data_IF_411745532905
#
_entry.id   IF_411745532905
#
_cell.length_a   1.000
_cell.length_b   1.000
_cell.length_c   1.000
_cell.angle_alpha   90.00
_cell.angle_beta   90.00
_cell.angle_gamma   90.00
#
_symmetry.space_group_name_H-M   'P 1'
#
loop_
_entity.id
_entity.type
_entity.pdbx_description
1 polymer ?
#
# COMPACT_ATOMS: atom_id res chain seq x y z
N UNK A 1 1.03 1.69 14.26
CA UNK A 1 0.60 3.22 13.63
C UNK A 1 0.35 3.27 12.41
N UNK A 2 0.64 2.59 11.05
CA UNK A 2 0.50 2.69 9.76
C UNK A 2 -0.97 1.90 9.79
N UNK A 3 -1.18 1.22 10.09
CA UNK A 3 -2.30 0.29 10.17
C UNK A 3 -3.97 0.39 10.20
N UNK A 4 -4.12 1.56 11.08
CA UNK A 4 -5.48 2.19 11.04
C UNK A 4 -5.18 3.16 9.93
N UNK A 5 -4.87 3.44 9.37
CA UNK A 5 -4.60 4.76 8.61
C UNK A 5 -4.90 4.01 7.07
N UNK A 6 -4.67 3.07 7.14
CA UNK A 6 -4.61 2.01 5.55
C UNK A 6 -6.27 1.56 6.00
N UNK A 7 -6.77 1.07 7.01
CA UNK A 7 -7.93 0.36 7.55
C UNK A 7 -9.02 1.23 6.74
N UNK A 8 -8.89 3.14 7.62
CA UNK A 8 -9.60 4.11 7.37
C UNK A 8 -9.57 4.02 5.26
N UNK A 9 -8.54 4.29 5.23
CA UNK A 9 -8.85 4.33 3.58
C UNK A 9 -9.23 3.17 2.55
N UNK A 10 -9.22 1.94 3.45
CA UNK A 10 -9.79 0.64 3.05
C UNK A 10 -11.42 0.69 3.20
N UNK A 11 -11.97 1.92 4.42
CA UNK A 11 -13.69 1.61 4.08
C UNK A 11 -13.59 3.11 3.44
N UNK A 12 -13.08 3.99 3.31
CA UNK A 12 -13.02 5.36 2.53
C UNK A 12 -13.66 5.23 1.00
N UNK A 13 -12.44 4.16 0.29
CA UNK A 13 -12.44 3.75 -1.05
C UNK A 13 -13.30 2.48 -1.45
N UNK A 14 -14.03 1.88 -0.16
CA UNK A 14 -14.60 0.51 -0.18
C UNK A 14 -15.24 0.05 -1.96
N UNK A 15 -15.12 -0.74 -2.21
CA UNK A 15 -15.51 -1.21 -3.90
C UNK A 15 -15.19 -0.12 -4.29
N UNK A 16 -14.13 0.71 -4.84
CA UNK A 16 -13.05 1.13 -5.61
C UNK A 16 -11.84 1.01 -5.50
N UNK A 17 -11.15 0.31 -4.28
CA UNK A 17 -10.04 -0.06 -4.54
C UNK A 17 -9.97 -1.44 -3.25
N UNK A 18 -8.87 -2.66 -4.20
CA UNK A 18 -8.36 -3.42 -3.07
C UNK A 18 -7.48 -3.25 -2.64
N UNK A 19 -7.66 -3.31 -1.02
CA UNK A 19 -6.52 -3.13 -0.19
C UNK A 19 -6.22 -4.70 0.49
N UNK A 20 -5.15 -5.05 0.18
CA UNK A 20 -4.13 -6.16 0.75
C UNK A 20 -2.84 -6.09 1.79
N UNK A 21 -2.74 -6.70 2.31
CA UNK A 21 -2.04 -6.87 3.62
C UNK A 21 -0.75 -7.68 3.35
N UNK A 22 0.13 -7.81 3.57
CA UNK A 22 1.16 -8.79 3.06
C UNK A 22 2.20 -8.97 3.87
N UNK A 23 2.36 -10.17 4.79
CA UNK A 23 3.30 -10.43 6.02
C UNK A 23 4.61 -10.74 5.02
N UNK A 24 5.77 -10.05 5.42
CA UNK A 24 6.81 -10.21 4.77
C UNK A 24 7.89 -11.15 5.48
N UNK A 25 7.37 -11.24 6.70
CA UNK A 25 7.94 -12.53 7.50
C UNK A 25 7.78 -14.01 6.70
N UNK A 26 6.50 -14.03 6.61
CA UNK A 26 5.64 -14.81 5.94
C UNK A 26 6.01 -15.30 4.75
N UNK A 27 6.33 -14.17 3.90
CA UNK A 27 6.42 -14.14 2.31
C UNK A 27 8.08 -13.38 1.81
N UNK A 28 9.27 -14.27 2.70
CA UNK A 28 10.62 -13.87 2.27
C UNK A 28 10.49 -13.55 0.53
N UNK A 29 10.35 -14.20 -0.06
CA UNK A 29 9.95 -13.68 -1.92
C UNK A 29 9.48 -13.06 -2.36
N UNK A 30 7.92 -12.73 -1.91
CA UNK A 30 7.05 -11.66 -2.44
C UNK A 30 8.36 -10.16 -1.92
N UNK A 31 8.46 -10.29 -0.38
CA UNK A 31 9.71 -8.97 -0.22
C UNK A 31 10.68 -8.72 -0.87
N UNK A 32 11.75 -9.71 -1.31
CA UNK A 32 12.83 -10.06 -2.00
C UNK A 32 12.31 -9.80 -3.86
N UNK A 33 11.15 -9.87 -4.44
CA UNK A 33 11.22 -9.64 -5.94
C UNK A 33 10.31 -8.17 -5.71
N UNK A 34 10.00 -7.48 -4.69
CA UNK A 34 9.28 -5.81 -4.96
C UNK A 34 10.45 -5.62 -4.32
N UNK A 35 11.82 -5.43 -3.79
CA UNK A 35 12.60 -4.90 -2.81
C UNK A 35 12.35 -4.44 -2.13
N UNK A 36 11.57 -4.74 -0.80
CA UNK A 36 10.72 -4.51 0.13
C UNK A 36 11.95 -4.60 1.40
N UNK A 37 13.09 -3.19 1.48
CA UNK A 37 13.87 -3.16 2.73
C UNK A 37 13.63 -2.75 4.14
N UNK A 38 12.47 -1.93 3.99
CA UNK A 38 11.59 -1.48 5.23
C UNK A 38 10.31 -1.56 5.75
N UNK A 39 9.80 -1.75 6.36
CA UNK A 39 8.12 -1.58 6.88
C UNK A 39 7.98 -0.35 7.79
N UNK A 40 6.91 -0.24 7.46
CA UNK A 40 5.89 -0.31 6.54
C UNK A 40 6.54 0.13 4.87
N UNK A 41 6.22 -0.58 3.78
CA UNK A 41 5.84 -0.34 2.60
C UNK A 41 4.26 -0.61 2.00
N UNK A 42 3.93 0.44 1.30
CA UNK A 42 2.82 0.33 0.62
C UNK A 42 2.86 0.57 -0.69
N UNK A 43 2.59 -0.62 -1.58
CA UNK A 43 2.64 -0.20 -2.72
C UNK A 43 1.04 -0.43 -3.84
N UNK A 44 1.20 0.75 -5.13
CA UNK A 44 0.03 0.64 -5.57
C UNK A 44 -0.30 0.00 -6.92
N UNK A 45 -0.88 -0.48 -7.50
CA UNK A 45 -1.19 -1.70 -8.36
C UNK A 45 -2.45 -1.04 -8.98
N UNK A 46 -2.49 -1.20 -10.11
CA UNK A 46 -3.16 -0.69 -11.22
C UNK A 46 -2.98 -1.60 -13.04
N UNK A 47 -4.47 -1.83 -13.31
CA UNK A 47 -3.89 -2.99 -14.25
C UNK A 47 -2.33 -4.29 -14.18
N UNK A 48 -2.85 -4.32 -13.52
CA UNK A 48 -1.89 -5.94 -12.99
C UNK A 48 -0.48 -5.08 -12.57
N UNK A 49 0.18 -3.78 -13.10
CA UNK A 49 1.05 -3.33 -12.63
C UNK A 49 1.60 -2.45 -11.60
N UNK A 50 2.59 -2.36 -11.17
CA UNK A 50 3.07 -1.47 -10.00
C UNK A 50 2.70 0.11 -10.23
N UNK A 51 2.37 1.07 -10.24
CA UNK A 51 2.14 2.30 -10.68
C UNK A 51 3.17 3.19 -9.85
N UNK A 52 2.84 2.84 -8.37
CA UNK A 52 3.33 3.78 -7.39
C UNK A 52 3.96 2.66 -5.93
N UNK A 53 4.71 3.31 -5.47
CA UNK A 53 5.53 2.93 -3.99
C UNK A 53 6.13 3.94 -2.60
N UNK A 54 5.23 3.69 -1.79
CA UNK A 54 5.45 4.18 -0.64
C UNK A 54 6.06 4.19 0.32
N UNK A 55 7.16 3.85 0.46
CA UNK A 55 8.21 3.42 1.65
C UNK A 55 8.06 4.62 3.25
N UNK A 56 7.70 3.67 4.28
CA UNK A 56 7.68 4.51 5.42
C UNK A 56 6.12 4.49 5.91
N UNK A 57 5.95 5.13 7.05
CA UNK A 57 5.11 5.94 7.57
C UNK A 57 4.71 7.20 7.03
N UNK A 58 3.41 7.24 6.28
CA UNK A 58 3.25 8.78 5.47
C UNK A 58 1.78 9.17 6.51
N UNK A 59 1.65 10.18 6.46
CA UNK A 59 -0.14 10.52 6.90
C UNK A 59 -1.13 10.15 5.71
N UNK A 60 -1.83 9.96 6.24
CA UNK A 60 -3.24 9.59 5.09
C UNK A 60 -3.79 10.31 4.19
N UNK A 61 -3.28 11.62 4.43
CA UNK A 61 -3.64 12.74 3.56
C UNK A 61 -2.44 12.72 2.54
N UNK A 62 -1.14 12.21 2.49
CA UNK A 62 -0.46 11.88 2.03
C UNK A 62 -1.07 10.45 0.46
N UNK A 63 -1.16 9.68 1.48
CA UNK A 63 -1.58 8.51 0.88
C UNK A 63 -2.56 8.40 -0.05
N UNK A 64 -4.44 9.76 0.49
CA UNK A 64 -5.34 9.70 -0.30
C UNK A 64 -4.86 10.26 -1.47
N UNK A 65 -4.39 11.38 -1.20
CA UNK A 65 -3.93 12.15 -2.72
C UNK A 65 -3.03 11.34 -3.76
N UNK A 66 -1.85 10.12 -3.27
CA UNK A 66 -1.32 9.57 -4.04
C UNK A 66 -2.45 7.95 -5.02
N UNK A 67 -3.40 8.04 -4.15
CA UNK A 67 -4.39 7.28 -4.57
C UNK A 67 -5.07 8.00 -5.81
N UNK A 68 -5.73 9.07 -5.32
CA UNK A 68 -6.33 10.34 -6.10
C UNK A 68 -5.97 9.92 -7.88
N UNK A 69 -4.19 9.86 -7.38
CA UNK A 69 -3.36 10.35 -9.08
C UNK A 69 -4.11 8.70 -9.56
N UNK A 70 -4.60 7.50 -9.49
CA UNK A 70 -4.33 6.67 -9.98
C UNK A 70 -5.57 6.10 -10.13
N UNK A 71 -6.75 6.84 -9.95
CA UNK A 71 -8.00 6.02 -9.14
C UNK A 71 -8.57 6.55 -10.59
#
# INVERSE_FOLDING_TARGET
MVAPVVDEISEQYKGQIKVVKVNTDENPQVASQYGIRSIPTLMIFKDGAKVDMVVGAVPKTTLATTLEKYL
#
